data_IF_036735814367
#
_entry.id   IF_036735814367
#
_cell.length_a   1.000
_cell.length_b   1.000
_cell.length_c   1.000
_cell.angle_alpha   90.00
_cell.angle_beta   90.00
_cell.angle_gamma   90.00
#
_symmetry.space_group_name_H-M   'P 1'
#
loop_
_entity.id
_entity.type
_entity.pdbx_description
1 polymer ?
#
# COMPACT_ATOMS: atom_id res chain seq x y z
N UNK A 1 27.63 -2.63 -71.37
CA UNK A 1 28.27 -3.76 -70.44
C UNK A 1 28.10 -2.87 -69.31
N UNK A 2 28.17 -4.25 -68.51
CA UNK A 2 28.01 -3.57 -66.69
C UNK A 2 26.56 -3.87 -65.90
N UNK A 3 26.36 -5.16 -64.97
CA UNK A 3 25.09 -5.26 -64.68
C UNK A 3 25.83 -4.30 -63.19
N UNK A 4 24.81 -4.98 -61.86
CA UNK A 4 24.01 -4.16 -60.74
C UNK A 4 23.73 -3.24 -60.05
N UNK A 5 22.75 -3.73 -59.64
CA UNK A 5 22.56 -4.33 -58.62
C UNK A 5 21.04 -3.95 -57.64
N UNK A 6 20.46 -5.18 -57.56
CA UNK A 6 19.33 -5.78 -57.00
C UNK A 6 19.64 -5.85 -55.47
N UNK A 7 19.54 -4.68 -54.74
CA UNK A 7 19.22 -4.96 -52.93
C UNK A 7 17.24 -4.81 -53.03
N UNK A 8 17.24 -5.72 -52.47
CA UNK A 8 16.22 -6.38 -51.38
C UNK A 8 15.95 -5.98 -50.12
N UNK A 9 15.84 -5.30 -49.55
CA UNK A 9 16.24 -5.23 -48.10
C UNK A 9 14.84 -5.86 -47.74
N UNK A 10 14.55 -6.99 -47.33
CA UNK A 10 13.38 -6.98 -45.96
C UNK A 10 13.50 -6.97 -44.53
N UNK A 11 13.31 -5.63 -44.26
CA UNK A 11 13.06 -5.26 -42.57
C UNK A 11 12.02 -6.09 -41.86
N UNK A 12 12.78 -6.90 -41.59
CA UNK A 12 11.65 -8.37 -40.52
C UNK A 12 11.57 -7.11 -38.89
N UNK A 13 10.94 -6.74 -38.24
CA UNK A 13 10.57 -6.30 -36.88
C UNK A 13 10.49 -7.51 -36.38
N UNK A 14 10.87 -8.20 -35.46
CA UNK A 14 10.58 -8.82 -34.36
C UNK A 14 10.17 -8.56 -33.24
N UNK A 15 8.93 -8.16 -32.76
CA UNK A 15 8.68 -7.42 -31.81
C UNK A 15 8.49 -8.75 -30.62
N UNK A 16 9.46 -9.12 -30.18
CA UNK A 16 9.29 -10.36 -29.25
C UNK A 16 9.31 -9.37 -27.42
N UNK A 17 7.62 -9.61 -27.54
CA UNK A 17 6.70 -8.81 -26.22
C UNK A 17 7.31 -10.18 -25.03
N UNK A 18 8.24 -9.73 -24.57
CA UNK A 18 8.48 -10.23 -23.16
C UNK A 18 7.54 -10.01 -22.04
N UNK A 19 6.52 -11.30 -22.28
CA UNK A 19 5.12 -10.72 -20.97
C UNK A 19 6.49 -11.65 -20.23
N UNK A 20 6.78 -10.90 -18.36
CA UNK A 20 6.86 -11.41 -17.38
C UNK A 20 6.00 -11.97 -16.91
N UNK A 21 5.53 -13.18 -16.71
CA UNK A 21 3.93 -13.25 -16.27
C UNK A 21 5.23 -13.30 -14.79
N UNK A 22 5.02 -12.29 -13.93
CA UNK A 22 5.25 -12.19 -12.17
C UNK A 22 4.59 -13.26 -11.87
N UNK A 23 4.85 -15.23 -11.75
CA UNK A 23 4.34 -15.34 -10.85
C UNK A 23 3.98 -15.05 -9.65
N UNK A 24 3.37 -14.21 -8.74
CA UNK A 24 2.69 -14.08 -7.56
C UNK A 24 2.75 -15.47 -6.93
N UNK A 25 3.83 -15.88 -6.21
CA UNK A 25 3.49 -16.90 -5.65
C UNK A 25 2.62 -16.71 -4.32
N UNK A 26 1.65 -16.60 -3.77
CA UNK A 26 0.63 -16.38 -3.50
C UNK A 26 1.07 -17.51 -2.46
N UNK A 27 1.64 -16.55 -1.40
CA UNK A 27 2.28 -16.77 0.02
C UNK A 27 1.29 -17.00 0.50
N UNK A 28 0.43 -17.88 1.13
CA UNK A 28 -0.56 -17.69 1.91
C UNK A 28 -0.64 -16.55 2.99
N UNK A 29 -1.38 -15.71 2.48
CA UNK A 29 -1.62 -14.86 4.12
C UNK A 29 -1.77 -14.98 5.38
N UNK A 30 -0.52 -15.17 5.93
CA UNK A 30 -0.79 -15.65 7.93
C UNK A 30 -2.19 -14.41 8.15
N UNK A 31 -3.19 -15.41 8.98
CA UNK A 31 -3.90 -14.81 9.34
C UNK A 31 -3.89 -14.27 11.26
N UNK A 32 -3.73 -13.34 11.18
CA UNK A 32 -3.59 -13.45 12.86
C UNK A 32 -4.86 -13.35 13.65
N UNK A 33 -4.55 -13.66 14.94
CA UNK A 33 -5.50 -13.38 16.12
C UNK A 33 -5.15 -11.45 16.37
N UNK A 34 -6.46 -10.90 16.57
CA UNK A 34 -6.47 -9.39 17.05
C UNK A 34 -5.73 -9.37 18.12
N UNK A 35 -5.38 -9.58 19.05
CA UNK A 35 -4.17 -9.56 19.97
C UNK A 35 -2.86 -9.64 19.87
N UNK A 36 -2.28 -10.85 18.71
CA UNK A 36 -1.11 -11.28 17.95
C UNK A 36 -0.74 -9.98 17.50
N UNK A 37 -1.81 -9.68 16.80
CA UNK A 37 -1.34 -8.39 15.21
C UNK A 37 -1.30 -7.09 16.05
N UNK A 38 -2.03 -7.10 16.77
CA UNK A 38 -1.66 -6.07 17.88
C UNK A 38 -0.02 -5.37 18.30
N UNK A 39 0.10 -6.89 19.21
CA UNK A 39 1.29 -7.24 19.08
C UNK A 39 2.71 -6.81 18.55
N UNK A 40 2.72 -7.27 17.42
CA UNK A 40 3.42 -7.59 16.54
C UNK A 40 3.87 -6.75 15.14
N UNK A 41 2.47 -5.29 15.33
CA UNK A 41 2.76 -4.24 14.77
C UNK A 41 3.17 -2.66 15.31
N UNK A 42 2.34 -3.07 17.12
CA UNK A 42 2.46 -1.74 17.13
C UNK A 42 4.09 -1.49 17.38
N UNK A 43 3.74 -0.29 16.91
CA UNK A 43 5.19 0.92 16.57
C UNK A 43 6.04 0.28 15.95
N UNK A 44 5.49 -0.29 15.12
CA UNK A 44 6.80 -0.43 13.87
C UNK A 44 6.51 0.38 13.03
N UNK A 45 7.56 0.76 12.24
CA UNK A 45 7.80 1.55 10.88
C UNK A 45 7.01 0.96 9.29
N UNK A 46 6.67 1.59 8.19
CA UNK A 46 6.30 1.14 7.38
C UNK A 46 7.02 0.38 6.81
N UNK A 47 8.21 0.48 6.51
CA UNK A 47 8.70 -0.43 6.02
C UNK A 47 8.74 -1.84 6.34
N UNK A 48 8.85 -2.77 8.00
CA UNK A 48 8.13 -3.80 8.56
C UNK A 48 7.12 -3.80 8.04
N UNK A 49 6.25 -3.07 8.49
CA UNK A 49 4.74 -3.60 7.72
C UNK A 49 4.61 -3.80 5.89
N UNK A 50 5.35 -3.45 5.26
CA UNK A 50 5.61 -3.88 3.82
C UNK A 50 6.15 -5.20 3.83
N UNK A 51 7.38 -5.49 4.41
CA UNK A 51 7.74 -6.64 4.33
C UNK A 51 7.02 -7.94 4.88
N UNK A 52 6.41 -7.41 6.10
CA UNK A 52 5.83 -8.22 6.79
C UNK A 52 4.32 -9.19 5.80
N UNK A 53 3.69 -8.01 5.32
CA UNK A 53 2.04 -7.92 4.72
C UNK A 53 2.29 -7.81 3.72
N UNK A 54 3.04 -7.02 2.78
CA UNK A 54 3.21 -6.82 1.65
C UNK A 54 2.44 -5.21 1.43
N UNK A 55 1.93 -5.21 -0.16
CA UNK A 55 1.08 -3.77 -0.25
C UNK A 55 0.22 -3.89 0.37
N UNK A 56 -0.48 -2.87 0.72
CA UNK A 56 -2.32 -2.50 1.28
C UNK A 56 -2.82 -2.70 -0.07
N UNK A 57 -4.31 -2.89 0.40
CA UNK A 57 -5.05 -2.71 -0.81
C UNK A 57 -5.55 -1.36 -0.91
N UNK A 58 -5.84 -0.55 -0.23
CA UNK A 58 -5.61 0.94 -0.25
C UNK A 58 -4.76 1.06 1.09
N UNK A 59 -4.51 2.83 0.18
CA UNK A 59 -3.35 3.70 1.38
C UNK A 59 -4.98 5.14 1.13
N UNK A 60 -5.00 5.66 2.40
CA UNK A 60 -5.44 7.20 2.35
C UNK A 60 -4.45 7.94 3.32
N UNK A 61 -4.62 9.33 3.01
CA UNK A 61 -3.74 10.25 3.33
C UNK A 61 -4.89 11.42 3.78
N UNK A 62 -5.13 11.78 5.13
CA UNK A 62 -6.17 12.73 5.44
C UNK A 62 -6.00 13.89 4.59
N UNK A 63 -6.66 14.45 4.30
CA UNK A 63 -7.11 15.76 3.16
C UNK A 63 -7.46 16.65 4.16
N UNK A 64 -6.76 17.92 5.28
CA UNK A 64 -7.14 19.36 5.65
C UNK A 64 -8.36 19.98 4.67
N UNK A 65 -9.45 19.80 5.02
CA UNK A 65 -10.50 20.55 4.41
C UNK A 65 -10.42 21.90 3.92
N UNK A 66 -10.59 22.59 3.00
CA UNK A 66 -10.32 23.93 2.32
C UNK A 66 -11.17 24.30 3.72
N UNK A 67 -10.50 25.59 3.89
CA UNK A 67 -11.00 26.70 5.32
C UNK A 67 -11.40 26.33 6.50
N UNK A 68 -10.68 25.21 6.91
CA UNK A 68 -10.33 24.67 8.17
C UNK A 68 -9.63 25.36 8.95
N UNK A 69 -9.16 26.45 8.43
CA UNK A 69 -7.98 27.67 9.38
C UNK A 69 -9.18 28.73 9.84
N UNK A 70 -10.82 29.11 9.07
CA UNK A 70 -11.43 29.80 9.19
C UNK A 70 -12.03 28.89 10.28
N UNK A 71 -12.27 27.97 11.11
CA UNK A 71 -13.20 27.47 11.66
C UNK A 71 -12.10 27.06 13.43
N UNK A 72 -10.77 27.11 12.85
CA UNK A 72 -10.18 27.30 14.59
C UNK A 72 -9.97 28.44 14.59
N UNK A 73 -10.70 29.30 15.74
CA UNK A 73 -10.49 30.51 16.18
C UNK A 73 -9.06 31.00 16.72
N UNK A 74 -7.90 29.83 16.79
CA UNK A 74 -6.84 30.24 17.03
C UNK A 74 -5.88 29.55 15.70
N UNK A 75 -5.01 30.20 15.04
CA UNK A 75 -4.36 29.68 14.34
C UNK A 75 -2.79 28.97 14.64
N UNK A 76 -3.27 27.50 14.99
CA UNK A 76 -1.68 27.00 15.43
C UNK A 76 -0.87 27.96 14.79
N UNK A 77 0.71 28.12 16.02
CA UNK A 77 2.02 28.70 15.39
C UNK A 77 2.34 28.21 14.24
N UNK A 78 2.98 28.57 12.96
CA UNK A 78 3.65 28.78 11.91
C UNK A 78 4.52 27.28 12.22
N UNK A 79 5.10 27.01 13.36
CA UNK A 79 6.15 26.18 13.27
C UNK A 79 5.83 24.96 14.04
N UNK A 80 4.42 24.89 14.07
CA UNK A 80 3.86 23.28 14.88
C UNK A 80 4.34 22.42 13.90
N UNK A 81 4.90 21.79 14.27
CA UNK A 81 5.52 20.08 13.40
C UNK A 81 4.26 19.49 13.04
N UNK A 82 4.20 19.32 11.58
CA UNK A 82 2.66 19.06 10.63
C UNK A 82 3.64 17.26 10.86
N UNK A 83 2.32 16.57 11.32
CA UNK A 83 2.39 15.44 11.63
C UNK A 83 1.98 14.45 10.76
N UNK A 84 3.00 13.79 10.03
CA UNK A 84 2.29 13.07 8.39
C UNK A 84 1.84 11.86 8.66
N UNK A 85 0.63 11.83 8.67
CA UNK A 85 -0.60 10.63 8.39
C UNK A 85 -1.14 10.09 7.42
N UNK A 86 -0.74 8.84 7.19
CA UNK A 86 -1.17 7.59 6.36
C UNK A 86 -1.94 6.59 6.91
N UNK A 87 -3.38 6.20 6.22
CA UNK A 87 -4.02 4.75 6.83
C UNK A 87 -3.63 3.61 5.74
N UNK A 88 -3.51 2.81 6.01
CA UNK A 88 -3.20 1.76 5.23
C UNK A 88 -4.14 0.44 5.51
N UNK A 89 -4.89 0.03 3.98
CA UNK A 89 -6.33 -1.17 4.56
C UNK A 89 -5.95 -2.80 3.93
N UNK A 90 -5.77 -3.64 5.10
CA UNK A 90 -5.51 -4.68 4.19
C UNK A 90 -6.86 -5.57 5.04
N UNK A 91 -7.56 -6.44 3.69
CA UNK A 91 -8.63 -6.96 3.31
C UNK A 91 -8.47 -8.63 4.04
N UNK A 92 -9.24 -9.06 5.38
CA UNK A 92 -9.19 -10.51 5.44
C UNK A 92 -8.11 -11.07 6.33
N UNK A 93 -7.37 -10.19 7.33
CA UNK A 93 -6.55 -10.36 7.68
C UNK A 93 -6.42 -11.03 9.10
N UNK A 94 -7.34 -10.32 9.98
CA UNK A 94 -7.25 -10.62 11.28
C UNK A 94 -8.47 -11.05 11.98
N UNK A 95 -8.44 -12.33 11.92
CA UNK A 95 -9.58 -12.76 12.75
C UNK A 95 -10.20 -12.71 14.42
N UNK A 96 -11.67 -12.17 14.02
CA UNK A 96 -11.99 -12.31 15.16
C UNK A 96 -12.84 -13.63 15.74
N UNK A 97 -13.03 -14.88 15.20
CA UNK A 97 -13.33 -15.98 16.02
C UNK A 97 -12.93 -16.92 14.73
N UNK A 98 -12.83 -18.32 15.53
CA UNK A 98 -12.31 -19.30 14.84
C UNK A 98 -12.36 -19.82 13.42
N UNK A 99 -13.57 -19.05 12.62
CA UNK A 99 -13.84 -19.08 11.23
C UNK A 99 -14.14 -18.06 10.72
N UNK A 100 -14.00 -16.42 11.17
CA UNK A 100 -14.23 -15.60 10.13
C UNK A 100 -13.08 -14.05 10.55
N UNK A 101 -12.81 -13.51 10.03
CA UNK A 101 -12.01 -12.55 9.67
C UNK A 101 -12.90 -11.56 9.61
N UNK A 102 -12.05 -10.01 9.93
CA UNK A 102 -12.80 -8.74 9.66
C UNK A 102 -12.92 -8.53 8.45
N UNK A 103 -13.70 -7.85 7.53
CA UNK A 103 -13.52 -7.56 6.33
C UNK A 103 -12.46 -6.57 6.04
N UNK A 104 -11.90 -5.84 7.25
CA UNK A 104 -10.95 -4.65 6.74
C UNK A 104 -10.17 -4.26 8.08
N UNK A 105 -8.99 -4.64 8.08
CA UNK A 105 -7.65 -4.49 9.15
C UNK A 105 -7.32 -2.50 8.26
N UNK A 106 -7.40 -1.83 9.22
CA UNK A 106 -6.77 -0.44 9.37
C UNK A 106 -5.62 -0.92 10.12
N UNK A 107 -4.80 -0.04 9.70
CA UNK A 107 -3.43 0.40 9.99
C UNK A 107 -3.19 2.24 9.70
N UNK A 108 -3.01 2.71 11.07
CA UNK A 108 -2.60 4.09 10.67
C UNK A 108 -1.16 4.41 11.62
N UNK A 109 -0.42 5.13 10.49
CA UNK A 109 0.71 5.62 10.60
C UNK A 109 0.59 6.70 11.11
N UNK A 110 1.59 7.58 11.98
CA UNK A 110 2.12 9.24 12.20
C UNK A 110 3.51 8.75 11.88
N UNK A 111 3.89 9.72 11.23
CA UNK A 111 5.44 9.67 10.73
C UNK A 111 6.25 8.65 11.14
N UNK A 112 5.59 7.62 9.74
CA UNK A 112 6.09 6.46 9.50
C UNK A 112 5.36 5.37 10.72
N UNK A 113 5.24 5.42 11.80
CA UNK A 113 5.19 4.18 12.58
C UNK A 113 3.95 4.19 13.20
N UNK A 114 3.39 2.63 13.16
CA UNK A 114 2.20 2.54 13.88
C UNK A 114 1.84 2.90 14.52
N UNK A 115 0.61 3.85 14.70
CA UNK A 115 0.05 4.26 15.92
C UNK A 115 -1.11 3.93 16.69
N UNK A 116 -1.79 3.69 15.34
CA UNK A 116 -3.47 2.62 15.67
C UNK A 116 -3.68 1.47 14.34
N UNK A 117 -4.60 0.53 15.07
CA UNK A 117 -4.90 -0.50 14.44
C UNK A 117 -6.28 -0.59 14.97
N UNK A 118 -7.16 -0.73 13.65
CA UNK A 118 -8.92 -0.80 13.54
C UNK A 118 -9.52 -1.84 12.66
N UNK A 119 -10.14 -2.77 13.36
CA UNK A 119 -10.72 -3.52 13.02
C UNK A 119 -11.57 -3.71 12.53
N UNK A 120 -12.94 -3.77 11.02
CA UNK A 120 -13.93 -3.52 10.96
C UNK A 120 -14.93 -4.67 9.91
N UNK A 121 -15.98 -4.32 10.20
CA UNK A 121 -16.51 -5.78 9.95
C UNK A 121 -18.10 -5.11 9.01
N UNK A 122 -18.26 -3.67 8.39
CA UNK A 122 -19.43 -2.89 7.53
C UNK A 122 -19.25 -3.69 6.30
#
# INVERSE_FOLDING_TARGET
MKPLLKITIAAILIFSANSTWAATATQSKKIYKEMEFIQVFKGKNQKFVLETLGNPARKQSPVKPNNADGYVGKVAPSDAKVEVIEMWYYPNLVSYNSKQTFKQTEITFINDVVSNMTFVNK
#
